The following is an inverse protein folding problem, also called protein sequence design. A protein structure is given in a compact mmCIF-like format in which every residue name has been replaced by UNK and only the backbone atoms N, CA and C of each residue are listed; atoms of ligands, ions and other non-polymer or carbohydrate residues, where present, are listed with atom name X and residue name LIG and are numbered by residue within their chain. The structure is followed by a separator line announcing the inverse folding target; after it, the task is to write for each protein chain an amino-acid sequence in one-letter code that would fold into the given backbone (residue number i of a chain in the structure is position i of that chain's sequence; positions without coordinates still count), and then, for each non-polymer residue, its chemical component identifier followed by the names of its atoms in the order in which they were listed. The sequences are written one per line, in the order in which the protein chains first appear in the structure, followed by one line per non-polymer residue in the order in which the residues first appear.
data_IF_302551757551
#
_entry.id   IF_302551757551
#
_cell.length_a   1.000
_cell.length_b   1.000
_cell.length_c   1.000
_cell.angle_alpha   90.00
_cell.angle_beta   90.00
_cell.angle_gamma   90.00
#
_symmetry.space_group_name_H-M   'P 1'
#
loop_
_entity.id
_entity.type
_entity.pdbx_description
1 polymer ?
#
# COMPACT_ATOMS: atom_id res chain seq x y z
N UNK A 1 -11.63 11.07 -0.97
CA UNK A 1 -10.38 11.71 -0.91
C UNK A 1 -9.69 10.23 -0.30
N UNK A 2 -10.14 9.91 0.69
CA UNK A 2 -9.24 8.82 1.38
C UNK A 2 -8.32 7.37 0.88
N UNK A 3 -9.26 7.44 -0.87
CA UNK A 3 -8.49 6.38 -1.63
C UNK A 3 -8.17 6.96 -2.35
N UNK A 4 -7.80 8.47 -2.66
CA UNK A 4 -6.87 8.94 -4.06
C UNK A 4 -5.31 8.65 -4.01
N UNK A 5 -4.74 8.79 -2.81
CA UNK A 5 -3.61 8.43 -2.42
C UNK A 5 -2.94 6.99 -3.24
N UNK A 6 -3.47 5.34 -2.35
CA UNK A 6 -3.45 4.94 -2.83
C UNK A 6 -4.00 4.68 -4.76
N UNK A 7 -5.27 5.24 -4.96
CA UNK A 7 -5.16 4.77 -6.08
C UNK A 7 -4.16 5.45 -7.56
N UNK A 8 -3.78 6.51 -7.34
CA UNK A 8 -2.40 7.13 -7.62
C UNK A 8 -1.28 6.28 -7.40
N UNK A 9 -0.93 6.23 -6.62
CA UNK A 9 0.07 4.73 -6.46
C UNK A 9 -0.10 3.49 -7.21
N UNK A 10 -0.94 2.79 -7.11
CA UNK A 10 -1.68 1.74 -8.09
C UNK A 10 -1.06 1.93 -9.11
N UNK A 11 -2.19 2.80 -9.61
CA UNK A 11 -1.76 3.43 -11.04
C UNK A 11 -0.40 3.40 -11.57
N UNK A 12 0.47 4.15 -10.96
CA UNK A 12 1.98 4.64 -11.19
C UNK A 12 2.38 2.79 -11.28
N UNK A 13 2.09 2.18 -10.11
CA UNK A 13 2.95 0.31 -9.88
C UNK A 13 2.88 -0.22 -10.84
N UNK A 14 1.44 0.57 -11.73
CA UNK A 14 1.12 -1.03 -12.67
C UNK A 14 1.67 -0.15 -14.36
N UNK A 15 1.73 0.79 -14.31
CA UNK A 15 2.59 1.48 -15.36
C UNK A 15 4.11 0.90 -15.53
N UNK A 16 4.58 1.08 -14.53
CA UNK A 16 6.35 0.55 -14.01
C UNK A 16 5.97 -1.11 -14.31
N UNK A 17 4.57 -1.87 -14.02
CA UNK A 17 4.50 -3.65 -14.47
C UNK A 17 4.99 -4.12 -13.20
N UNK A 18 4.97 -3.56 -12.19
CA UNK A 18 5.35 -3.82 -10.92
C UNK A 18 4.42 -4.16 -9.64
N UNK A 19 3.18 -3.39 -10.25
CA UNK A 19 1.89 -4.25 -9.52
C UNK A 19 1.06 -4.91 -10.49
N UNK A 20 1.88 -6.40 -10.51
CA UNK A 20 0.90 -7.35 -10.87
C UNK A 20 0.80 -9.13 -10.01
N UNK A 21 0.39 -9.66 -10.84
CA UNK A 21 0.87 -11.13 -10.05
C UNK A 21 1.84 -12.32 -10.11
N UNK A 22 2.92 -11.24 -11.17
CA UNK A 22 3.70 -12.30 -11.53
C UNK A 22 4.96 -11.72 -10.08
N UNK A 23 5.90 -12.72 -10.36
CA UNK A 23 6.97 -13.26 -8.50
C UNK A 23 7.87 -11.91 -9.53
N UNK A 24 8.22 -11.20 -8.53
CA UNK A 24 9.72 -10.48 -8.91
C UNK A 24 10.75 -11.34 -9.38
N UNK A 25 12.03 -10.58 -10.42
CA UNK A 25 13.12 -11.83 -10.60
C UNK A 25 14.06 -11.12 -9.72
N UNK A 26 15.39 -12.08 -9.63
CA UNK A 26 16.42 -11.63 -8.95
C UNK A 26 17.17 -10.53 -9.30
N UNK A 27 17.99 -9.69 -9.45
CA UNK A 27 18.19 -8.68 -9.59
C UNK A 27 19.23 -8.47 -10.84
N UNK A 28 20.00 -10.11 -10.58
CA UNK A 28 20.93 -10.39 -11.96
C UNK A 28 20.81 -12.00 -11.58
N UNK A 29 21.31 -12.54 -12.57
CA UNK A 29 21.50 -13.98 -12.80
C UNK A 29 22.54 -14.28 -11.95
N UNK A 30 23.54 -13.85 -11.57
CA UNK A 30 24.94 -13.70 -10.50
C UNK A 30 24.62 -13.32 -9.49
N UNK A 31 23.44 -12.50 -9.14
CA UNK A 31 22.44 -12.51 -7.98
C UNK A 31 21.51 -12.77 -7.20
N UNK A 32 21.55 -14.27 -7.23
CA UNK A 32 19.85 -14.89 -6.88
C UNK A 32 19.83 -14.61 -5.42
N UNK A 33 18.52 -14.96 -5.37
CA UNK A 33 18.03 -14.71 -3.51
C UNK A 33 18.28 -15.44 -3.11
N UNK A 34 18.40 -15.33 -1.95
CA UNK A 34 19.71 -16.22 -0.66
C UNK A 34 18.57 -18.00 -0.90
N UNK A 35 19.33 -18.79 -0.56
CA UNK A 35 18.43 -20.31 -0.74
C UNK A 35 17.53 -20.27 0.95
N UNK A 36 17.57 -19.78 1.55
CA UNK A 36 16.88 -19.76 2.73
C UNK A 36 15.32 -19.11 2.36
N UNK A 37 15.56 -18.35 1.48
CA UNK A 37 14.40 -17.19 0.71
C UNK A 37 13.40 -18.13 -0.51
N UNK A 38 12.60 -19.00 0.15
CA UNK A 38 11.51 -19.96 -0.49
C UNK A 38 10.77 -18.40 -1.52
N UNK A 39 10.87 -18.05 -2.59
CA UNK A 39 10.39 -17.07 -2.95
C UNK A 39 9.83 -17.35 -4.54
N UNK A 40 8.76 -17.43 -5.24
CA UNK A 40 7.76 -17.97 -6.05
C UNK A 40 8.88 -17.93 -7.83
N UNK A 41 9.02 -18.58 -8.43
CA UNK A 41 9.63 -18.78 -9.63
C UNK A 41 8.84 -18.35 -10.76
N UNK A 42 8.63 -17.53 -11.72
CA UNK A 42 8.05 -17.33 -12.64
C UNK A 42 8.25 -18.98 -13.67
N UNK A 43 7.25 -19.55 -14.72
CA UNK A 43 6.04 -19.05 -14.49
C UNK A 43 5.36 -19.97 -13.20
N UNK A 44 4.37 -18.77 -12.42
CA UNK A 44 3.45 -19.35 -11.54
C UNK A 44 1.96 -20.06 -11.68
N UNK A 45 1.23 -20.53 -10.97
CA UNK A 45 -0.07 -21.08 -11.16
C UNK A 45 -0.83 -19.57 -10.98
N UNK A 46 -2.27 -19.87 -11.45
CA UNK A 46 -3.36 -18.43 -10.90
C UNK A 46 -3.48 -18.36 -9.58
N UNK A 47 -3.62 -19.61 -9.01
CA UNK A 47 -3.74 -19.26 -7.40
C UNK A 47 -2.52 -18.26 -7.11
N UNK A 48 -1.42 -18.42 -7.18
CA UNK A 48 -0.26 -17.93 -6.44
C UNK A 48 -0.64 -16.72 -7.52
N UNK A 49 -0.56 -16.22 -8.55
CA UNK A 49 -0.87 -15.20 -9.41
C UNK A 49 -1.46 -13.89 -8.30
N UNK A 50 -2.78 -14.56 -8.48
CA UNK A 50 -4.51 -13.95 -7.60
C UNK A 50 -3.36 -13.79 -6.15
N UNK A 51 -2.93 -14.34 -5.68
CA UNK A 51 -2.38 -14.30 -4.26
C UNK A 51 -1.45 -13.12 -4.15
N UNK A 52 -0.46 -13.03 -4.96
CA UNK A 52 0.64 -11.80 -5.05
C UNK A 52 -0.03 -10.49 -5.77
N UNK A 53 -0.92 -10.55 -6.61
CA UNK A 53 -1.69 -9.36 -7.09
C UNK A 53 -2.42 -8.81 -6.01
N UNK A 54 -3.35 -9.48 -5.21
CA UNK A 54 -4.51 -9.12 -4.35
C UNK A 54 -3.83 -8.67 -3.15
N UNK A 55 -2.26 -9.37 -2.32
CA UNK A 55 -1.97 -9.12 -1.20
C UNK A 55 -1.12 -7.47 -1.68
N UNK A 56 -0.74 -7.63 -2.34
CA UNK A 56 0.05 -5.93 -3.00
C UNK A 56 -0.70 -4.81 -3.32
N UNK A 57 -1.75 -5.05 -4.12
CA UNK A 57 -3.25 -3.93 -3.78
C UNK A 57 -3.39 -3.71 -2.62
N UNK A 58 -4.17 -4.70 -1.74
CA UNK A 58 -4.44 -4.45 -0.76
C UNK A 58 -3.75 -3.74 0.17
N UNK A 59 -2.20 -4.06 0.29
CA UNK A 59 -1.27 -3.42 0.96
C UNK A 59 -1.32 -1.99 0.84
N UNK A 60 -1.42 -1.17 -0.45
CA UNK A 60 -1.19 -0.15 -0.37
C UNK A 60 -2.51 0.58 0.46
N UNK A 61 -3.59 0.44 1.36
CA UNK A 61 -4.60 0.85 2.38
C UNK A 61 -3.77 0.83 3.74
N UNK A 62 -3.81 2.09 4.31
CA UNK A 62 -3.05 1.92 5.72
C UNK A 62 -3.82 0.99 6.46
N UNK A 63 -2.81 0.37 7.36
CA UNK A 63 -3.98 -0.46 8.14
C UNK A 63 -3.38 0.09 10.02
N UNK A 64 -4.37 0.40 10.84
CA UNK A 64 -4.77 1.01 12.08
C UNK A 64 -4.39 -0.24 12.48
N UNK A 65 -2.93 0.80 13.49
CA UNK A 65 -2.07 -0.32 14.47
C UNK A 65 -1.58 0.16 15.61
N UNK A 66 -1.78 -0.01 16.17
CA UNK A 66 -0.89 0.40 17.84
C UNK A 66 0.32 0.24 17.92
N UNK A 67 0.94 1.31 18.81
CA UNK A 67 2.18 1.50 19.03
C UNK A 67 3.35 0.91 19.71
N UNK A 68 2.95 -0.88 19.36
CA UNK A 68 3.70 -1.91 19.68
C UNK A 68 4.81 -2.55 18.97
N UNK A 69 5.66 -3.32 19.11
CA UNK A 69 6.36 -3.83 17.75
C UNK A 69 5.62 -5.14 17.37
N UNK A 70 6.24 -4.85 15.77
CA UNK A 70 5.29 -5.80 15.57
C UNK A 70 6.89 -6.90 15.68
N UNK A 71 6.17 -8.48 15.70
CA UNK A 71 6.46 -9.39 15.73
C UNK A 71 5.36 -10.39 14.73
N UNK A 72 5.73 -10.25 13.87
CA UNK A 72 4.84 -10.75 12.46
C UNK A 72 6.22 -11.66 11.25
N UNK A 73 6.18 -12.74 10.66
CA UNK A 73 6.47 -13.20 9.63
C UNK A 73 6.89 -12.10 8.72
N UNK A 74 8.10 -12.10 8.36
CA UNK A 74 8.53 -11.16 6.83
C UNK A 74 8.24 -11.58 5.87
N UNK A 75 7.08 -11.39 4.91
CA UNK A 75 6.96 -11.64 3.60
C UNK A 75 7.59 -11.04 2.37
N UNK A 76 8.49 -11.70 1.64
CA UNK A 76 9.92 -10.92 0.93
C UNK A 76 9.44 -10.38 0.01
N UNK A 77 7.65 -10.90 -0.46
CA UNK A 77 7.41 -9.84 -1.77
C UNK A 77 6.71 -9.04 -1.78
N UNK A 78 5.96 -8.92 -0.23
CA UNK A 78 5.54 -7.84 0.20
C UNK A 78 6.66 -6.42 0.57
N UNK A 79 7.52 -7.29 1.28
CA UNK A 79 8.98 -6.05 1.01
C UNK A 79 9.30 -5.86 0.27
N UNK A 80 10.00 -6.35 -0.78
CA UNK A 80 10.23 -6.00 -2.07
C UNK A 80 9.34 -4.65 -2.61
N UNK A 81 7.91 -5.02 -2.74
CA UNK A 81 6.90 -4.22 -3.34
C UNK A 81 7.22 -3.06 -2.64
N UNK A 82 7.30 -3.27 -1.58
CA UNK A 82 6.82 -1.60 -0.52
C UNK A 82 8.01 -1.33 -0.45
N UNK A 83 9.36 -1.80 -0.78
CA UNK A 83 10.34 -1.08 -0.82
C UNK A 83 10.21 -0.09 -2.73
N UNK A 84 9.91 -0.49 -3.49
CA UNK A 84 9.46 0.13 -4.51
C UNK A 84 8.09 1.34 -4.39
N UNK A 85 6.70 0.68 -3.83
CA UNK A 85 6.02 2.23 -3.02
C UNK A 85 7.08 2.93 -2.47
N UNK A 86 8.09 2.68 -1.22
CA UNK A 86 8.27 3.82 -0.61
C UNK A 86 9.39 5.02 -2.14
N UNK A 87 9.95 4.11 -2.51
CA UNK A 87 10.82 4.95 -3.63
C UNK A 87 10.02 5.88 -4.64
N UNK A 88 8.54 5.51 -4.99
CA UNK A 88 7.65 6.10 -5.47
C UNK A 88 6.91 7.46 -4.78
N UNK A 89 6.60 6.98 -3.48
CA UNK A 89 6.37 7.93 -2.79
C UNK A 89 7.15 9.19 -2.33
N UNK A 90 8.31 8.43 -2.06
CA UNK A 90 9.46 9.93 -1.71
C UNK A 90 9.67 10.77 -2.97
N UNK A 91 9.44 10.20 -4.11
CA UNK A 91 10.19 11.04 -5.10
C UNK A 91 8.51 12.05 -5.35
N UNK A 92 7.72 11.11 -5.46
CA UNK A 92 6.26 12.18 -5.49
C UNK A 92 6.40 12.72 -4.96
N UNK A 93 6.87 12.95 -3.28
CA UNK A 93 6.67 14.02 -2.14
C UNK A 93 7.71 15.03 -2.89
N UNK A 94 9.19 14.58 -3.12
CA UNK A 94 9.76 15.25 -3.51
C UNK A 94 9.88 16.41 -4.65
N UNK A 95 8.78 15.84 -5.74
CA UNK A 95 8.24 16.44 -6.94
C UNK A 95 7.19 17.64 -6.39
N UNK A 96 6.36 17.26 -5.48
CA UNK A 96 5.65 17.78 -4.94
C UNK A 96 6.14 19.23 -4.23
N UNK A 97 6.86 18.91 -3.14
CA UNK A 97 7.69 19.97 -2.53
C UNK A 97 8.47 20.83 -3.85
N UNK A 98 9.10 20.75 -4.10
CA UNK A 98 9.78 21.16 -5.15
C UNK A 98 8.74 22.09 -6.03
N UNK A 99 8.25 21.45 -6.86
CA UNK A 99 6.93 22.47 -7.80
C UNK A 99 6.58 23.42 -6.48
N UNK A 100 6.02 22.93 -5.64
CA UNK A 100 5.26 24.24 -4.08
C UNK A 100 6.56 25.12 -4.00
N UNK A 101 7.86 24.37 -3.88
CA UNK A 101 9.03 25.47 -3.54
C UNK A 101 8.71 26.76 -4.95
N UNK A 102 9.12 26.42 -5.71
CA UNK A 102 8.94 27.21 -7.12
C UNK A 102 8.29 28.07 -7.46
N UNK A 103 7.20 27.44 -7.26
CA UNK A 103 5.68 29.02 -7.41
C UNK A 103 5.58 29.70 -6.37
N UNK A 104 6.30 29.64 -4.58
CA UNK A 104 6.35 30.47 -3.94
C UNK A 104 7.42 31.15 -4.14
N UNK A 105 9.06 30.57 -4.63
CA UNK A 105 9.98 31.31 -4.60
C UNK A 105 9.92 32.13 -5.84
N UNK A 106 8.69 32.38 -6.99
CA UNK A 106 8.07 33.36 -7.90
C UNK A 106 7.35 34.27 -7.04
N UNK A 107 7.05 34.04 -6.61
CA UNK A 107 5.98 35.03 -5.43
C UNK A 107 5.32 34.72 -4.63
N UNK A 108 6.49 35.26 -3.53
CA UNK A 108 6.05 35.24 -2.04
C UNK A 108 4.95 35.46 -1.43
N UNK A 109 4.21 36.58 -1.72
CA UNK A 109 3.03 36.73 -1.00
C UNK A 109 1.93 35.31 -1.33
N UNK A 110 1.95 34.79 -2.09
CA UNK A 110 1.11 33.58 -2.02
C UNK A 110 1.58 32.65 -0.45
N UNK A 111 2.41 32.32 -0.53
CA UNK A 111 3.21 31.93 0.88
C UNK A 111 1.51 32.01 1.97
N UNK A 112 0.77 32.92 1.84
CA UNK A 112 -0.30 33.65 2.59
C UNK A 112 -1.79 32.74 2.63
N UNK A 113 -1.23 32.22 1.09
CA UNK A 113 -2.68 30.87 0.98
C UNK A 113 -2.26 29.62 1.12
N UNK A 114 -1.48 29.23 1.50
CA UNK A 114 -0.97 28.01 2.28
C UNK A 114 -1.65 27.91 3.68
N UNK A 115 -2.40 26.65 3.68
CA UNK A 115 -3.42 26.61 4.58
C UNK A 115 -2.64 25.81 5.92
N UNK A 116 -2.75 26.29 7.04
CA UNK A 116 -1.53 25.85 8.60
C UNK A 116 -1.72 24.69 8.59
N UNK A 117 -0.34 23.65 8.90
CA UNK A 117 0.09 22.73 8.86
C UNK A 117 0.26 22.45 7.37
N UNK A 118 0.40 22.90 6.52
CA UNK A 118 0.07 22.20 5.12
C UNK A 118 1.00 21.02 4.65
N UNK A 119 2.15 21.25 5.43
CA UNK A 119 3.06 19.95 5.03
C UNK A 119 3.36 18.96 6.23
N UNK A 120 2.55 19.56 7.42
CA UNK A 120 2.65 18.84 8.73
C UNK A 120 1.38 17.57 8.99
N UNK A 121 1.72 16.21 8.14
CA UNK A 121 0.97 15.63 8.72
C UNK A 121 1.83 15.11 9.93
N UNK A 122 1.67 15.74 10.93
CA UNK A 122 1.78 15.19 12.80
C UNK A 122 0.88 14.96 13.23
N UNK A 123 0.86 13.17 13.49
CA UNK A 123 -0.39 12.50 14.19
C UNK A 123 -0.79 13.49 15.32
N UNK A 124 -2.26 13.76 15.66
CA UNK A 124 -2.65 14.44 16.84
C UNK A 124 -2.06 12.84 17.69
N UNK A 125 -1.48 13.22 19.48
CA UNK A 125 -1.19 12.26 20.04
C UNK A 125 -1.83 11.01 20.28
N UNK A 126 -3.58 10.86 20.36
CA UNK A 126 -4.56 10.11 20.75
C UNK A 126 -4.85 9.70 19.67
N UNK A 127 -4.38 10.22 18.18
CA UNK A 127 -4.97 9.69 17.18
C UNK A 127 -3.80 9.29 16.05
N UNK A 128 -3.95 8.08 16.19
CA UNK A 128 -2.55 7.65 14.88
C UNK A 128 -3.20 7.05 13.84
N UNK A 129 -4.48 7.61 13.52
CA UNK A 129 -4.38 7.20 12.08
C UNK A 129 -4.96 8.62 11.08
N UNK A 130 -3.92 9.58 11.37
CA UNK A 130 -3.68 10.32 10.39
C UNK A 130 -3.86 11.88 10.83
N UNK A 131 -3.87 13.29 11.14
CA UNK A 131 -4.05 14.37 10.53
C UNK A 131 -3.68 14.47 8.76
N UNK A 132 -4.39 14.43 7.83
CA UNK A 132 -4.68 14.74 6.50
C UNK A 132 -3.79 16.06 6.52
N UNK A 133 -2.74 15.57 5.82
CA UNK A 133 -1.95 17.00 5.28
C UNK A 133 -2.59 17.65 4.11
N UNK A 134 -3.17 18.72 3.83
CA UNK A 134 -3.92 19.39 2.91
C UNK A 134 -3.21 19.25 1.45
N UNK A 135 -1.90 19.63 1.36
CA UNK A 135 -0.62 18.69 0.58
C UNK A 135 -0.79 17.53 0.17
N UNK A 136 -0.86 16.52 -0.79
CA UNK A 136 0.16 14.84 -0.60
C UNK A 136 1.09 15.23 -0.39
N UNK A 137 1.22 14.41 1.15
CA UNK A 137 2.45 14.42 1.95
C UNK A 137 3.05 12.79 1.80
N UNK A 138 2.34 12.02 0.49
CA UNK A 138 3.13 10.62 0.28
C UNK A 138 3.28 10.04 1.73
N UNK A 139 3.04 10.13 2.50
CA UNK A 139 3.39 9.27 3.97
C UNK A 139 3.64 7.92 3.95
N UNK A 140 4.71 7.10 4.70
CA UNK A 140 5.13 5.93 4.48
C UNK A 140 4.16 5.17 5.11
N UNK A 141 3.03 4.69 4.72
CA UNK A 141 1.86 4.00 6.17
C UNK A 141 3.05 2.57 6.91
N UNK A 142 2.62 2.29 7.62
CA UNK A 142 3.33 1.02 8.40
C UNK A 142 2.31 0.17 7.23
N UNK A 143 3.43 -0.79 7.10
CA UNK A 143 2.43 -1.81 5.69
C UNK A 143 2.08 -2.98 7.04
N UNK A 144 1.14 -3.29 6.78
CA UNK A 144 0.75 -4.93 7.28
C UNK A 144 -0.63 -5.11 6.42
N UNK A 145 -1.26 -4.44 6.03
CA UNK A 145 -2.58 -4.97 5.38
C UNK A 145 -2.14 -6.18 3.94
N UNK A 146 -0.79 -6.11 3.63
CA UNK A 146 -0.60 -7.25 2.75
C UNK A 146 -0.34 -8.42 3.64
N UNK A 147 0.01 -8.75 4.65
CA UNK A 147 0.42 -10.14 5.12
C UNK A 147 -1.30 -10.77 5.65
N UNK A 148 -2.04 -9.33 6.46
CA UNK A 148 -3.14 -9.65 7.00
C UNK A 148 -4.36 -10.12 5.83
N UNK A 149 -3.73 -9.72 4.29
CA UNK A 149 -4.73 -10.15 3.10
C UNK A 149 -4.88 -11.49 2.64
N UNK A 150 -3.18 -11.91 2.81
CA UNK A 150 -2.30 -12.84 2.60
C UNK A 150 -3.26 -13.95 3.40
N UNK A 151 -3.19 -13.63 4.87
CA UNK A 151 -3.98 -14.54 5.65
C UNK A 151 -5.26 -14.79 5.44
N UNK A 152 -6.50 -13.98 4.87
CA UNK A 152 -7.72 -14.15 4.81
C UNK A 152 -7.47 -15.03 3.17
N UNK A 153 -6.59 -14.64 2.05
CA UNK A 153 -6.80 -15.09 0.90
C UNK A 153 -6.37 -17.11 1.23
N UNK A 154 -5.75 -17.24 2.09
CA UNK A 154 -5.47 -18.52 2.57
C UNK A 154 -6.02 -19.05 3.92
N UNK A 155 -7.28 -18.34 4.22
CA UNK A 155 -8.15 -18.77 5.17
C UNK A 155 -8.55 -20.10 5.18
N UNK A 156 -8.72 -21.27 5.88
CA UNK A 156 -9.36 -22.84 5.51
C UNK A 156 -10.56 -22.52 6.67
N UNK A 157 -10.90 -21.67 7.18
CA UNK A 157 -12.07 -21.83 8.36
C UNK A 157 -13.56 -21.50 7.68
N UNK A 158 -14.29 -21.96 7.79
CA UNK A 158 -15.80 -22.16 7.73
C UNK A 158 -16.87 -21.54 8.25
N UNK A 159 -16.38 -21.04 9.45
CA UNK A 159 -17.31 -19.80 10.11
C UNK A 159 -16.50 -18.50 10.32
N UNK A 160 -17.69 -17.65 9.92
CA UNK A 160 -17.22 -15.73 10.10
C UNK A 160 -16.61 -15.30 11.25
N UNK A 161 -17.29 -15.82 12.21
CA UNK A 161 -17.47 -15.47 13.69
C UNK A 161 -15.73 -15.94 14.21
N UNK A 162 -15.53 -17.46 14.06
CA UNK A 162 -14.15 -17.86 13.72
C UNK A 162 -13.15 -16.96 13.58
N UNK A 163 -13.41 -16.54 12.42
CA UNK A 163 -12.39 -16.08 11.48
C UNK A 163 -11.61 -14.46 11.66
N UNK A 164 -12.50 -13.63 12.42
CA UNK A 164 -12.99 -12.77 13.37
C UNK A 164 -11.77 -12.89 14.16
N UNK A 165 -12.26 -14.14 15.25
CA UNK A 165 -11.33 -13.97 16.34
C UNK A 165 -9.68 -14.80 16.17
N UNK A 166 -9.81 -15.54 15.07
CA UNK A 166 -8.60 -16.03 14.91
C UNK A 166 -7.21 -14.50 13.63
N UNK A 167 -8.09 -14.06 13.36
CA UNK A 167 -7.51 -12.58 12.58
C UNK A 167 -7.00 -11.69 14.02
N UNK A 168 -7.76 -11.59 14.88
CA UNK A 168 -7.40 -10.63 16.07
C UNK A 168 -6.38 -11.29 16.86
N UNK A 169 -6.47 -12.56 17.18
CA UNK A 169 -5.44 -13.55 17.68
C UNK A 169 -3.96 -13.12 17.30
N UNK A 170 -4.09 -13.20 15.31
CA UNK A 170 -2.86 -13.76 15.09
C UNK A 170 -2.18 -12.10 14.68
N UNK A 171 -2.68 -11.18 14.57
CA UNK A 171 -2.38 -9.59 14.92
C UNK A 171 -2.83 -8.77 15.51
N UNK A 172 -2.53 -8.94 17.07
CA UNK A 172 -2.39 -8.20 18.10
C UNK A 172 -2.47 -6.94 17.98
N UNK A 173 -1.38 -6.91 17.47
CA UNK A 173 -0.97 -4.90 17.17
C UNK A 173 -2.02 -4.36 16.36
N UNK A 174 -3.15 -4.97 15.49
CA UNK A 174 -3.71 -4.16 14.72
C UNK A 174 -5.07 -3.91 15.51
N UNK A 175 -5.49 -2.76 15.36
CA UNK A 175 -6.11 -2.08 16.63
C UNK A 175 -8.22 -2.81 15.72
N UNK A 176 -8.06 -2.73 14.50
CA UNK A 176 -9.57 -2.99 14.17
C UNK A 176 -9.21 -4.18 12.60
N UNK A 177 -8.83 -5.16 12.50
CA UNK A 177 -8.01 -5.67 11.73
C UNK A 177 -9.16 -6.44 10.68
N UNK A 178 -10.62 -6.44 10.70
CA UNK A 178 -11.90 -6.91 10.12
C UNK A 178 -11.99 -5.80 9.21
N UNK A 179 -12.15 -4.88 10.41
CA UNK A 179 -12.97 -3.49 9.84
C UNK A 179 -11.48 -2.87 8.70
N UNK A 180 -10.44 -2.66 9.01
CA UNK A 180 -9.58 -2.15 7.91
C UNK A 180 -9.38 -3.49 6.72
N UNK A 181 -9.52 -4.76 6.90
CA UNK A 181 -9.53 -5.56 5.77
C UNK A 181 -10.61 -5.13 5.00
N UNK A 182 -11.95 -5.18 5.23
CA UNK A 182 -13.45 -4.90 4.86
C UNK A 182 -12.76 -3.32 3.82
N UNK A 183 -12.21 -2.28 4.16
CA UNK A 183 -11.81 -1.14 3.66
C UNK A 183 -10.77 -1.46 2.60
N UNK A 184 -10.18 -2.24 2.92
CA UNK A 184 -9.26 -2.76 1.46
C UNK A 184 -9.48 -3.62 0.65
N UNK A 185 -10.57 -3.91 0.76
CA UNK A 185 -11.86 -4.85 -0.52
C UNK A 185 -12.22 -4.10 -1.44
N UNK A 186 -12.62 -2.95 -0.20
CA UNK A 186 -13.60 -1.61 -1.06
C UNK A 186 -12.18 -0.96 -1.64
N UNK A 187 -11.26 -0.90 -1.71
CA UNK A 187 -10.46 -0.39 -2.19
C UNK A 187 -10.33 -1.06 -3.98
N UNK A 188 -10.29 -2.41 -3.68
CA UNK A 188 -10.29 -3.06 -4.97
C UNK A 188 -10.94 -3.08 -5.82
N UNK A 189 -12.43 -2.84 -5.37
CA UNK A 189 -13.36 -2.73 -5.82
C UNK A 189 -13.19 -1.23 -6.65
N UNK A 190 -13.11 -0.21 -6.33
CA UNK A 190 -12.64 0.66 -6.58
C UNK A 190 -11.32 0.95 -7.40
N UNK A 191 -10.45 0.52 -7.61
CA UNK A 191 -9.12 -0.05 -8.75
C UNK A 191 -9.51 -0.29 -9.41
N UNK A 192 -10.45 -1.54 -9.60
CA UNK A 192 -10.93 -2.40 -10.75
C UNK A 192 -11.69 -1.45 -11.39
N UNK A 193 -12.82 -0.20 -11.24
CA UNK A 193 -13.40 0.10 -11.48
C UNK A 193 -13.20 1.53 -12.15
N UNK A 194 -11.60 1.83 -11.73
CA UNK A 194 -10.91 3.07 -12.39
C UNK A 194 -9.75 2.41 -13.63
N UNK A 195 -9.50 1.47 -13.51
CA UNK A 195 -8.89 0.28 -14.52
C UNK A 195 -9.58 0.33 -15.68
N UNK A 196 -11.02 -0.42 -15.45
CA UNK A 196 -12.05 -0.49 -16.42
C UNK A 196 -12.12 0.47 -16.88
N UNK A 197 -12.84 1.35 -16.59
CA UNK A 197 -12.90 2.91 -17.36
C UNK A 197 -12.03 3.15 -17.89
N UNK A 198 -10.66 3.39 -18.01
CA UNK A 198 -9.20 3.71 -18.43
C UNK A 198 -9.26 2.85 -19.59
N UNK A 199 -9.45 1.36 -19.18
CA UNK A 199 -9.35 0.63 -20.47
C UNK A 199 -10.39 0.77 -21.35
N UNK A 200 -11.92 0.94 -21.71
CA UNK A 200 -12.87 1.00 -21.98
C UNK A 200 -12.55 2.02 -23.50
N UNK A 201 -12.18 2.73 -23.26
CA UNK A 201 -11.21 3.37 -24.09
C UNK A 201 -10.40 3.19 -25.34
N UNK A 202 -9.64 2.34 -24.76
CA UNK A 202 -8.22 1.44 -25.00
C UNK A 202 -8.75 0.46 -26.54
N UNK A 203 -10.06 -0.22 -25.62
CA UNK A 203 -10.31 -1.73 -25.98
C UNK A 203 -9.79 -2.33 -26.10
N UNK A 204 -9.23 -2.55 -24.81
CA UNK A 204 -8.56 -4.08 -24.07
C UNK A 204 -9.97 -4.84 -23.33
#
# INVERSE_FOLDING_TARGET
RNMQEPCLVALEMMKFGVLSGEPFDAATPDRPFPEQVHYPRAPVDSWTKSCLLLSRVLSLVPMRLKNDMWNADVDFDLAAFHALVRILKRALRQLTEASLASVLLKDMDRVKLLPRGFMSATPIRDDPTQTAAFVPTFMLPRACMGIVALFFLRYQGNDPQQFERELVARFPCCIQPLADLRLAMHFWDELRRCVEKIADPLGA
#
